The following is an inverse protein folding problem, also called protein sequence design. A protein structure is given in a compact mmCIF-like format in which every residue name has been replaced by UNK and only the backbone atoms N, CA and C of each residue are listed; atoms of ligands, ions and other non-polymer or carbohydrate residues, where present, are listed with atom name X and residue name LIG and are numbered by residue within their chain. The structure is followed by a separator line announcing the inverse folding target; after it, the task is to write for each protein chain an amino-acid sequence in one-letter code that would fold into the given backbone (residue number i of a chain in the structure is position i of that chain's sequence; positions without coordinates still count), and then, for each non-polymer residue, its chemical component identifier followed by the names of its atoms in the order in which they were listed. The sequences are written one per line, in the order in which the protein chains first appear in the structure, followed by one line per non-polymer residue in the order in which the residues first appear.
data_IF_269533306019
#
_entry.id   IF_269533306019
#
_cell.length_a   1.000
_cell.length_b   1.000
_cell.length_c   1.000
_cell.angle_alpha   90.00
_cell.angle_beta   90.00
_cell.angle_gamma   90.00
#
_symmetry.space_group_name_H-M   'P 1'
#
loop_
_entity.id
_entity.type
_entity.pdbx_description
1 polymer ?
#
# COMPACT_ATOMS: atom_id res chain seq x y z
N UNK A 1 -7.52 -30.31 -53.16
CA UNK A 1 -6.92 -28.77 -53.17
C UNK A 1 -6.01 -28.16 -52.30
N UNK A 2 -4.53 -28.70 -52.92
CA UNK A 2 -3.44 -28.29 -52.08
C UNK A 2 -2.74 -26.70 -52.73
N UNK A 3 -2.66 -26.06 -51.81
CA UNK A 3 -1.73 -24.59 -51.86
C UNK A 3 -0.50 -24.85 -50.80
N UNK A 4 0.27 -24.80 -51.29
CA UNK A 4 2.05 -24.15 -51.00
C UNK A 4 2.19 -23.34 -50.68
N UNK A 5 3.13 -22.41 -49.35
CA UNK A 5 3.69 -21.56 -49.17
C UNK A 5 4.63 -20.91 -49.94
N UNK A 6 5.15 -20.20 -50.07
CA UNK A 6 6.14 -19.22 -51.12
C UNK A 6 7.64 -19.18 -50.52
N UNK A 7 8.45 -19.96 -51.49
CA UNK A 7 9.28 -19.76 -50.97
C UNK A 7 10.46 -17.96 -51.61
N UNK A 8 10.60 -17.70 -50.42
CA UNK A 8 11.84 -17.13 -50.61
C UNK A 8 13.11 -17.18 -51.13
N UNK A 9 13.87 -16.61 -52.65
CA UNK A 9 14.76 -16.88 -53.18
C UNK A 9 15.93 -15.91 -53.10
N UNK A 10 17.23 -17.06 -52.42
CA UNK A 10 18.42 -16.38 -51.97
C UNK A 10 18.79 -15.48 -53.62
N UNK A 11 19.85 -14.43 -53.59
CA UNK A 11 20.07 -13.60 -54.24
C UNK A 11 21.68 -13.13 -54.23
N UNK A 12 22.97 -13.85 -54.56
CA UNK A 12 24.26 -14.14 -54.35
C UNK A 12 24.93 -12.65 -54.58
N UNK A 13 25.98 -12.83 -54.39
CA UNK A 13 26.94 -12.19 -55.10
C UNK A 13 27.61 -10.98 -54.71
N UNK A 14 28.86 -10.77 -54.13
CA UNK A 14 29.76 -10.02 -54.22
C UNK A 14 31.12 -10.18 -53.46
N UNK A 15 32.45 -10.25 -53.60
CA UNK A 15 33.35 -10.61 -53.41
C UNK A 15 34.32 -9.43 -53.09
N UNK A 16 35.44 -10.10 -52.28
CA UNK A 16 36.61 -9.64 -52.12
C UNK A 16 37.03 -8.21 -51.07
N UNK A 17 37.49 -8.66 -50.01
CA UNK A 17 38.96 -8.19 -49.97
C UNK A 17 39.40 -8.40 -48.48
N UNK A 18 40.68 -9.19 -48.48
CA UNK A 18 41.23 -9.74 -47.40
C UNK A 18 42.33 -8.62 -47.12
N UNK A 19 42.24 -8.02 -45.51
CA UNK A 19 43.42 -7.04 -45.17
C UNK A 19 43.39 -7.61 -43.64
N UNK A 20 44.55 -8.13 -43.57
CA UNK A 20 45.22 -8.69 -42.33
C UNK A 20 45.70 -7.20 -41.00
N UNK A 21 44.40 -7.58 -40.08
CA UNK A 21 44.76 -6.43 -38.71
C UNK A 21 45.36 -7.37 -37.94
N UNK A 22 46.51 -7.66 -37.24
CA UNK A 22 47.01 -8.35 -36.14
C UNK A 22 46.21 -8.31 -35.10
N UNK A 23 45.78 -9.21 -33.80
CA UNK A 23 45.32 -9.56 -32.71
C UNK A 23 46.03 -8.46 -31.88
N UNK A 24 44.97 -7.88 -31.13
CA UNK A 24 44.86 -7.63 -29.57
C UNK A 24 43.61 -8.32 -28.69
N UNK A 25 43.78 -9.06 -27.68
CA UNK A 25 43.19 -10.23 -27.43
C UNK A 25 42.33 -8.98 -26.32
N UNK A 26 40.99 -8.83 -26.16
CA UNK A 26 40.19 -8.24 -25.15
C UNK A 26 40.71 -8.36 -23.64
N UNK A 27 40.65 -7.23 -22.86
CA UNK A 27 40.87 -7.54 -21.46
C UNK A 27 40.05 -8.24 -20.96
N UNK A 28 39.90 -8.95 -19.72
CA UNK A 28 39.21 -9.75 -19.12
C UNK A 28 38.10 -9.07 -18.40
N UNK A 29 36.77 -9.33 -18.58
CA UNK A 29 35.42 -8.51 -17.67
C UNK A 29 36.02 -8.27 -16.41
N UNK A 30 36.69 -6.62 -16.04
CA UNK A 30 36.70 -6.38 -15.11
C UNK A 30 34.99 -6.37 -14.27
N UNK A 31 35.07 -7.40 -13.44
CA UNK A 31 33.68 -7.52 -12.44
C UNK A 31 33.87 -6.06 -11.34
N UNK A 32 33.21 -5.09 -12.02
CA UNK A 32 32.67 -3.74 -11.06
C UNK A 32 31.97 -4.65 -10.02
N UNK A 33 32.45 -4.76 -9.12
CA UNK A 33 32.00 -4.94 -7.52
C UNK A 33 30.63 -3.30 -7.68
N UNK A 34 29.26 -3.82 -8.00
CA UNK A 34 28.36 -2.98 -7.78
C UNK A 34 27.74 -2.83 -6.74
N UNK A 35 28.75 -1.72 -5.44
CA UNK A 35 28.38 -1.33 -4.19
C UNK A 35 27.33 -0.90 -4.04
N UNK A 36 26.33 -2.00 -4.01
CA UNK A 36 25.05 -1.45 -3.54
C UNK A 36 25.16 -0.39 -2.72
N UNK A 37 24.33 0.96 -3.52
CA UNK A 37 24.10 1.83 -2.49
C UNK A 37 22.65 1.55 -1.14
N UNK A 38 22.92 1.83 -0.05
CA UNK A 38 21.68 1.35 0.44
C UNK A 38 20.76 2.32 -0.17
N UNK A 39 19.62 1.91 -0.71
CA UNK A 39 18.14 2.32 -1.08
C UNK A 39 17.76 3.52 -0.23
N UNK A 40 18.17 4.80 -0.87
CA UNK A 40 17.57 5.73 0.09
C UNK A 40 16.14 5.48 0.58
N UNK A 41 15.74 5.13 2.16
CA UNK A 41 14.29 4.94 2.52
C UNK A 41 13.70 6.40 2.01
N UNK A 42 12.52 6.49 1.26
CA UNK A 42 11.79 7.33 0.61
C UNK A 42 10.84 7.82 2.17
N UNK A 43 11.49 8.83 2.77
CA UNK A 43 11.27 9.55 3.82
C UNK A 43 9.92 9.88 3.46
N UNK A 44 8.47 9.44 3.44
CA UNK A 44 7.09 9.90 3.46
C UNK A 44 7.23 11.23 3.36
N UNK A 45 6.75 12.05 2.46
CA UNK A 45 7.09 13.44 2.76
C UNK A 45 5.86 14.46 3.49
N UNK A 46 4.80 13.31 4.06
CA UNK A 46 4.16 13.44 5.25
C UNK A 46 5.09 13.32 6.25
N UNK A 47 5.67 12.67 7.07
CA UNK A 47 6.59 12.84 8.45
C UNK A 47 7.38 13.77 8.15
N UNK A 48 8.32 14.06 7.11
CA UNK A 48 8.90 15.46 6.98
C UNK A 48 8.74 16.56 7.38
N UNK A 49 7.25 16.94 6.48
CA UNK A 49 5.97 17.77 6.99
C UNK A 49 5.59 18.15 8.20
N UNK A 50 4.54 16.45 8.37
CA UNK A 50 4.72 16.84 10.28
C UNK A 50 5.99 17.13 11.02
N UNK A 51 7.26 16.64 11.26
CA UNK A 51 8.22 17.07 11.69
C UNK A 51 8.37 18.59 11.76
N UNK A 52 8.57 19.11 10.45
CA UNK A 52 8.98 20.59 10.17
C UNK A 52 7.27 21.39 11.05
N UNK A 53 6.53 21.30 10.53
CA UNK A 53 5.34 21.61 11.39
C UNK A 53 5.35 21.08 12.91
N UNK A 54 5.43 20.32 13.73
CA UNK A 54 6.07 20.28 14.54
C UNK A 54 7.21 20.77 15.24
N UNK A 55 8.00 21.00 14.42
CA UNK A 55 9.50 21.88 15.64
C UNK A 55 8.71 23.37 15.08
N UNK A 56 8.30 24.18 14.08
CA UNK A 56 7.46 25.47 13.89
C UNK A 56 6.47 25.91 15.26
N UNK A 57 5.52 24.35 15.89
CA UNK A 57 4.67 24.85 16.56
C UNK A 57 5.40 25.08 18.17
N UNK A 58 6.47 24.31 18.19
CA UNK A 58 7.16 24.22 19.55
C UNK A 58 7.93 25.52 20.22
N UNK A 59 8.40 26.28 18.49
CA UNK A 59 9.64 27.47 18.64
C UNK A 59 8.44 28.36 18.79
N UNK A 60 7.19 28.33 18.02
CA UNK A 60 6.16 29.73 18.70
C UNK A 60 6.01 29.69 19.91
N UNK A 61 5.65 28.21 20.84
CA UNK A 61 5.43 28.64 21.88
C UNK A 61 6.97 29.11 22.66
N UNK A 62 7.95 28.90 22.19
CA UNK A 62 9.06 28.84 23.15
C UNK A 62 9.30 30.68 22.58
N UNK A 63 9.32 31.21 21.58
CA UNK A 63 9.49 32.09 21.22
C UNK A 63 8.25 33.59 21.80
N UNK A 64 6.77 32.58 22.17
CA UNK A 64 5.91 33.79 22.78
C UNK A 64 5.81 33.38 23.87
N UNK A 65 6.66 32.70 24.54
CA UNK A 65 6.85 32.87 26.40
C UNK A 65 7.85 34.09 26.50
N UNK A 66 9.23 33.47 25.77
CA UNK A 66 10.33 34.77 25.65
C UNK A 66 9.92 36.44 25.66
N UNK A 67 8.74 36.13 24.11
CA UNK A 67 8.58 37.89 24.37
C UNK A 67 7.01 38.20 25.11
N UNK A 68 6.59 37.33 26.06
CA UNK A 68 5.61 37.54 27.00
C UNK A 68 6.70 38.30 28.28
N UNK A 69 7.59 37.35 28.77
CA UNK A 69 8.60 37.73 29.96
C UNK A 69 9.68 39.27 29.30
N UNK A 70 9.76 39.64 27.85
CA UNK A 70 10.50 40.25 27.52
C UNK A 70 9.53 41.87 28.03
N UNK A 71 8.13 41.74 27.43
CA UNK A 71 6.88 42.65 27.32
C UNK A 71 6.24 43.09 29.01
N UNK A 72 6.61 42.16 29.68
CA UNK A 72 6.31 42.02 31.17
C UNK A 72 7.56 43.06 31.70
N UNK A 73 8.97 42.88 31.03
CA UNK A 73 9.93 43.79 31.62
C UNK A 73 9.84 45.01 31.08
N UNK A 74 9.11 45.72 30.12
CA UNK A 74 9.35 46.61 29.41
C UNK A 74 8.18 47.59 29.27
N UNK A 75 6.91 47.46 29.81
CA UNK A 75 5.41 48.20 29.69
C UNK A 75 5.40 48.32 28.11
N UNK A 76 6.10 48.01 26.48
CA UNK A 76 5.50 48.25 25.38
C UNK A 76 4.13 47.49 25.01
N UNK A 77 2.87 48.09 24.09
CA UNK A 77 2.33 47.73 23.33
C UNK A 77 2.49 46.55 22.91
N UNK A 78 1.86 45.47 22.77
CA UNK A 78 1.90 44.10 22.51
C UNK A 78 1.67 43.02 22.55
N UNK A 79 1.38 43.11 24.37
CA UNK A 79 0.70 41.86 25.13
C UNK A 79 -0.20 41.14 24.19
N UNK A 80 -1.54 41.78 23.29
CA UNK A 80 -2.11 40.92 22.75
C UNK A 80 -1.91 40.16 21.60
N UNK A 81 -0.82 40.83 20.60
CA UNK A 81 -0.39 39.90 19.56
C UNK A 81 0.78 38.36 20.29
N UNK A 82 1.32 38.35 21.45
CA UNK A 82 2.13 37.52 22.23
C UNK A 82 0.99 36.66 22.94
N UNK A 83 -0.67 36.60 23.15
CA UNK A 83 -1.49 35.73 23.74
C UNK A 83 -2.14 35.56 22.43
N UNK A 84 -2.17 36.05 21.93
CA UNK A 84 -2.70 35.52 19.93
C UNK A 84 -1.90 34.49 19.46
N UNK A 85 -0.35 34.53 19.54
CA UNK A 85 0.41 33.79 19.05
C UNK A 85 0.71 32.61 19.73
N UNK A 86 0.64 32.64 21.53
CA UNK A 86 0.29 31.56 22.31
C UNK A 86 -1.06 30.47 21.63
N UNK A 87 -2.34 30.90 22.21
CA UNK A 87 -3.13 30.70 21.96
C UNK A 87 -3.25 30.21 20.55
N UNK A 88 -3.08 30.74 19.27
CA UNK A 88 -2.90 29.58 17.64
C UNK A 88 -1.90 28.70 18.40
N UNK A 89 -0.68 28.73 18.96
CA UNK A 89 0.33 27.56 18.36
C UNK A 89 -0.44 26.71 20.15
N UNK A 90 -0.91 27.01 20.88
CA UNK A 90 -1.88 25.84 21.81
C UNK A 90 -3.04 25.23 20.81
N UNK A 91 -3.54 26.01 20.54
CA UNK A 91 -4.46 25.13 19.41
C UNK A 91 -4.29 24.38 18.38
N UNK A 92 -2.95 24.57 17.83
CA UNK A 92 -2.64 23.60 16.78
C UNK A 92 -1.73 22.46 17.53
N UNK A 93 -1.08 22.70 18.29
CA UNK A 93 -1.03 21.50 19.01
C UNK A 93 -1.88 20.48 19.39
N UNK A 94 -2.96 21.36 20.26
CA UNK A 94 -4.03 20.49 20.46
C UNK A 94 -4.66 19.74 19.52
N UNK A 95 -5.33 20.44 18.29
CA UNK A 95 -5.73 19.57 16.83
C UNK A 95 -4.93 18.58 16.36
N UNK A 96 -3.18 18.43 16.50
CA UNK A 96 -2.25 17.87 15.85
C UNK A 96 -2.38 16.40 16.68
N UNK A 97 -2.05 17.10 18.35
CA UNK A 97 -2.74 16.21 19.05
C UNK A 97 -3.89 14.99 19.12
N UNK A 98 -4.64 15.39 19.30
CA UNK A 98 -6.24 15.02 18.46
C UNK A 98 -5.96 14.20 17.55
N UNK A 99 -5.67 14.64 16.41
CA UNK A 99 -5.31 13.87 14.84
C UNK A 99 -4.53 12.57 15.53
N UNK A 100 -3.58 12.75 16.00
CA UNK A 100 -2.28 11.46 15.93
C UNK A 100 -3.01 10.69 17.40
N UNK A 101 -3.71 11.09 17.86
CA UNK A 101 -4.64 10.30 19.16
C UNK A 101 -5.75 9.24 18.54
N UNK A 102 -6.66 10.09 17.70
CA UNK A 102 -7.49 9.11 16.76
C UNK A 102 -6.63 8.10 15.80
N UNK A 103 -5.51 8.70 15.31
CA UNK A 103 -4.88 7.83 14.34
C UNK A 103 -4.29 6.62 14.99
N UNK A 104 -3.50 6.79 16.49
CA UNK A 104 -3.31 5.66 17.43
C UNK A 104 -4.63 5.18 18.04
N UNK A 105 -5.65 5.64 18.46
CA UNK A 105 -6.39 5.18 19.17
C UNK A 105 -7.46 3.85 18.38
N UNK A 106 -7.23 4.70 17.23
CA UNK A 106 -8.75 4.30 15.97
C UNK A 106 -7.86 2.70 15.06
N UNK A 107 -6.83 2.72 15.29
CA UNK A 107 -5.75 1.41 14.53
C UNK A 107 -6.07 0.24 15.62
N UNK A 108 -6.28 -1.34 14.34
CA UNK A 108 -6.86 -2.23 14.98
C UNK A 108 -5.09 -2.41 15.65
N UNK A 109 -5.68 -3.29 17.12
CA UNK A 109 -4.54 -4.11 17.76
C UNK A 109 -4.39 -5.69 17.50
N UNK A 110 -3.18 -5.82 17.06
CA UNK A 110 -2.63 -7.32 16.85
C UNK A 110 -2.18 -7.80 17.79
N UNK A 111 -2.36 -9.19 18.47
CA UNK A 111 -1.37 -10.25 19.41
C UNK A 111 0.12 -9.93 18.40
N UNK A 112 0.57 -10.59 19.05
CA UNK A 112 2.05 -10.98 17.99
C UNK A 112 2.50 -11.81 16.87
N UNK A 113 1.21 -13.16 17.14
CA UNK A 113 1.17 -14.24 15.71
C UNK A 113 0.58 -12.91 14.83
N UNK A 114 0.17 -12.25 14.92
CA UNK A 114 -0.41 -11.20 13.83
C UNK A 114 -2.01 -11.17 13.86
N UNK A 115 -2.73 -11.79 14.38
CA UNK A 115 -4.34 -11.54 14.57
C UNK A 115 -4.57 -10.74 15.06
N UNK A 116 -5.98 -9.91 14.86
CA UNK A 116 -6.30 -9.05 15.06
C UNK A 116 -7.31 -9.54 16.75
N UNK A 117 -6.63 -8.63 17.69
CA UNK A 117 -7.34 -8.60 19.05
C UNK A 117 -8.54 -7.42 19.19
N UNK A 118 -7.86 -6.21 18.63
CA UNK A 118 -9.34 -5.52 18.90
C UNK A 118 -9.38 -4.75 17.93
N UNK A 119 -10.96 -4.44 17.82
CA UNK A 119 -11.68 -4.20 16.39
C UNK A 119 -11.00 -2.74 15.78
N UNK A 120 -10.28 -2.24 14.64
CA UNK A 120 -9.88 -0.81 14.61
C UNK A 120 -9.72 -0.82 12.88
N UNK A 121 -9.51 0.44 12.77
CA UNK A 121 -8.99 1.11 10.69
C UNK A 121 -7.57 0.55 10.85
N UNK A 122 -7.38 -0.07 9.31
CA UNK A 122 -6.53 -0.41 8.69
C UNK A 122 -6.28 -0.02 7.53
N UNK A 123 -5.50 0.73 6.55
CA UNK A 123 -5.04 0.88 5.74
C UNK A 123 -5.05 -0.79 4.30
N UNK A 124 -5.05 -0.28 3.60
CA UNK A 124 -5.15 -1.40 2.60
C UNK A 124 -3.75 -2.00 2.40
N UNK A 125 -2.90 -1.23 2.56
CA UNK A 125 -1.67 -1.41 2.27
C UNK A 125 -1.04 -2.65 3.79
N UNK A 126 -1.68 -2.79 4.92
CA UNK A 126 -1.24 -3.50 6.08
C UNK A 126 -2.41 -4.21 6.32
N UNK A 127 -3.53 -4.61 5.72
CA UNK A 127 -4.24 -5.59 5.42
C UNK A 127 -3.48 -7.07 5.67
N UNK A 128 -3.60 -7.92 5.81
CA UNK A 128 -2.99 -9.09 5.80
C UNK A 128 -4.19 -10.44 5.76
N UNK A 129 -3.73 -11.72 5.39
CA UNK A 129 -4.54 -12.59 5.19
C UNK A 129 -5.15 -13.34 6.60
N UNK A 130 -5.97 -13.05 6.81
CA UNK A 130 -6.85 -13.77 8.30
C UNK A 130 -7.67 -12.60 8.99
N UNK A 131 -7.05 -11.60 7.96
CA UNK A 131 -8.37 -10.57 8.66
C UNK A 131 -9.65 -10.23 8.34
N UNK A 132 -10.51 -10.38 9.30
CA UNK A 132 -11.79 -10.00 9.32
C UNK A 132 -12.01 -8.69 9.49
N UNK A 133 -13.17 -8.46 8.10
CA UNK A 133 -13.62 -6.73 7.88
C UNK A 133 -14.55 -6.51 8.29
N UNK A 134 -15.45 -5.76 8.63
CA UNK A 134 -16.36 -5.30 9.45
C UNK A 134 -18.05 -4.95 8.29
N UNK A 135 -17.22 -4.69 7.25
CA UNK A 135 -18.14 -4.50 6.26
C UNK A 135 -17.32 -5.00 4.65
N UNK A 136 -18.01 -5.01 3.55
CA UNK A 136 -17.48 -5.28 2.67
C UNK A 136 -17.39 -4.17 1.59
N UNK A 137 -16.26 -3.87 1.18
CA UNK A 137 -15.49 -2.64 0.22
C UNK A 137 -16.86 -2.66 -0.95
N UNK A 138 -16.82 -1.25 -0.71
CA UNK A 138 -17.48 -0.57 -2.32
C UNK A 138 -16.78 0.90 -3.03
N UNK A 139 -16.72 0.69 -3.94
CA UNK A 139 -15.53 1.36 -4.96
C UNK A 139 -14.57 1.53 -4.47
N UNK A 140 -13.84 2.66 -4.78
CA UNK A 140 -12.16 3.08 -3.79
C UNK A 140 -12.22 3.26 -2.54
N UNK A 141 -11.73 2.57 -1.92
CA UNK A 141 -10.92 2.21 -0.34
C UNK A 141 -9.85 2.19 -0.16
N UNK A 142 -9.67 3.01 1.10
CA UNK A 142 -7.89 2.88 1.86
C UNK A 142 -7.84 2.52 2.59
N UNK A 143 -8.94 2.71 3.35
CA UNK A 143 -9.09 2.01 4.69
C UNK A 143 -10.53 0.68 4.88
N UNK A 144 -10.10 -0.04 5.52
CA UNK A 144 -11.13 -0.94 5.94
C UNK A 144 -11.17 -1.02 7.21
N UNK A 145 -11.90 -0.98 8.38
CA UNK A 145 -12.33 -1.46 9.50
C UNK A 145 -12.18 -3.05 9.60
N UNK A 146 -11.13 -3.37 10.14
CA UNK A 146 -10.94 -4.90 10.80
C UNK A 146 -11.02 -5.09 12.39
N UNK A 147 -11.74 -6.50 12.55
CA UNK A 147 -12.40 -7.08 14.01
C UNK A 147 -11.27 -8.23 13.87
N UNK A 148 -12.03 -8.75 15.47
CA UNK A 148 -11.56 -10.18 15.71
C UNK A 148 -12.79 -11.24 15.28
N UNK A 149 -11.52 -12.00 14.83
CA UNK A 149 -13.18 -13.16 13.73
C UNK A 149 -14.00 -13.68 14.35
N UNK A 150 -13.88 -13.94 15.88
CA UNK A 150 -14.76 -14.19 16.66
C UNK A 150 -16.13 -13.65 16.97
N UNK A 151 -16.33 -11.96 16.63
CA UNK A 151 -16.79 -11.09 16.57
C UNK A 151 -17.45 -11.51 14.78
N UNK A 152 -19.11 -11.37 14.90
CA UNK A 152 -19.90 -11.20 13.52
C UNK A 152 -19.10 -10.07 12.75
N UNK A 153 -18.85 -10.30 11.04
CA UNK A 153 -18.16 -9.79 10.29
C UNK A 153 -18.74 -10.09 9.22
N UNK A 154 -18.53 -9.08 7.91
CA UNK A 154 -18.77 -9.23 6.54
C UNK A 154 -17.95 -10.01 5.75
N UNK A 155 -16.62 -10.37 6.16
CA UNK A 155 -15.84 -10.97 5.07
C UNK A 155 -14.36 -11.41 5.91
N UNK A 156 -13.62 -12.24 5.43
CA UNK A 156 -12.08 -12.40 5.56
C UNK A 156 -11.30 -12.01 4.67
N UNK A 157 -10.38 -11.42 4.16
CA UNK A 157 -9.12 -11.65 3.75
C UNK A 157 -8.80 -12.94 3.58
N UNK A 158 -8.35 -13.50 2.13
CA UNK A 158 -7.88 -15.01 2.29
C UNK A 158 -6.58 -14.58 1.40
N UNK A 159 -6.62 -13.88 0.60
CA UNK A 159 -5.48 -13.91 -0.16
C UNK A 159 -4.83 -12.50 -0.56
N UNK A 160 -3.91 -12.55 -0.62
CA UNK A 160 -2.97 -11.19 -0.89
C UNK A 160 -1.98 -11.32 -1.80
N UNK A 161 -2.45 -10.58 -3.54
CA UNK A 161 -1.22 -11.24 -4.38
C UNK A 161 -1.08 -9.44 -5.01
N UNK A 162 -0.24 -9.19 -5.63
CA UNK A 162 0.18 -8.13 -6.94
C UNK A 162 0.39 -8.61 -7.97
N UNK A 163 -0.33 -6.99 -9.01
CA UNK A 163 0.17 -7.58 -10.25
C UNK A 163 1.61 -7.23 -11.14
N UNK A 164 2.06 -7.66 -11.74
CA UNK A 164 3.34 -7.24 -12.19
C UNK A 164 3.37 -5.81 -12.80
N UNK A 165 4.98 -5.44 -12.18
CA UNK A 165 5.32 -4.34 -12.79
C UNK A 165 5.22 -3.94 -14.04
N UNK A 166 5.19 -2.32 -14.56
CA UNK A 166 4.72 -1.85 -15.90
C UNK A 166 3.57 -0.94 -15.92
N UNK A 167 3.20 -0.84 -17.07
CA UNK A 167 2.21 0.68 -17.32
C UNK A 167 0.87 -0.32 -17.19
N UNK A 168 0.12 0.84 -16.85
CA UNK A 168 -1.34 0.03 -16.17
C UNK A 168 -2.02 -0.25 -17.59
N UNK A 169 -2.63 -1.64 -16.83
CA UNK A 169 -2.94 -2.48 -17.92
C UNK A 169 -4.34 -2.15 -18.55
N UNK A 170 -4.90 -1.26 -17.64
CA UNK A 170 -6.53 -0.79 -18.19
C UNK A 170 -7.40 -1.92 -17.00
N UNK A 171 -8.69 -0.91 -17.01
CA UNK A 171 -9.63 -1.97 -15.83
C UNK A 171 -9.79 -3.52 -15.77
N UNK A 172 -10.18 -3.91 -17.26
CA UNK A 172 -10.50 -5.11 -17.43
C UNK A 172 -9.53 -6.49 -17.40
N UNK A 173 -8.37 -5.61 -17.69
CA UNK A 173 -7.01 -6.73 -17.19
C UNK A 173 -6.70 -6.84 -15.83
N UNK A 174 -6.70 -5.46 -15.11
CA UNK A 174 -6.96 -5.83 -13.78
C UNK A 174 -7.78 -6.71 -13.05
N UNK A 175 -8.76 -6.24 -13.87
CA UNK A 175 -10.63 -6.96 -13.12
C UNK A 175 -9.70 -8.31 -13.48
N UNK A 176 -9.71 -9.19 -14.95
CA UNK A 176 -9.69 -10.62 -14.95
C UNK A 176 -8.68 -10.92 -13.76
N UNK A 177 -7.36 -10.46 -13.91
CA UNK A 177 -6.74 -11.28 -12.99
C UNK A 177 -6.84 -11.18 -11.46
N UNK A 178 -7.81 -10.43 -11.18
CA UNK A 178 -7.65 -10.29 -9.84
C UNK A 178 -9.11 -11.63 -10.10
N UNK A 179 -9.89 -11.38 -10.59
CA UNK A 179 -11.02 -12.83 -10.37
C UNK A 179 -10.12 -13.89 -10.75
N UNK A 180 -9.23 -14.31 -11.89
CA UNK A 180 -9.14 -15.30 -11.25
C UNK A 180 -8.21 -15.92 -10.20
N UNK A 181 -6.97 -14.90 -10.17
CA UNK A 181 -6.48 -15.29 -8.68
C UNK A 181 -7.14 -15.27 -7.15
N UNK A 182 -8.31 -14.52 -7.16
CA UNK A 182 -9.18 -14.80 -6.03
C UNK A 182 -10.08 -16.47 -6.17
N UNK A 183 -10.51 -16.58 -7.44
CA UNK A 183 -11.41 -17.67 -7.58
C UNK A 183 -10.14 -19.28 -7.25
N UNK A 184 -8.94 -18.98 -8.14
CA UNK A 184 -7.88 -19.69 -7.80
C UNK A 184 -8.03 -20.20 -6.28
N UNK A 185 -7.82 -19.42 -5.46
CA UNK A 185 -6.68 -19.60 -4.25
C UNK A 185 -7.61 -19.46 -2.92
N UNK A 186 -9.17 -19.32 -3.47
CA UNK A 186 -10.42 -19.44 -2.27
C UNK A 186 -10.48 -21.41 -2.07
N UNK A 187 -10.36 -22.33 -3.15
CA UNK A 187 -10.22 -23.69 -2.21
C UNK A 187 -9.19 -23.88 -1.12
N UNK A 188 -8.19 -23.72 -1.49
CA UNK A 188 -7.38 -23.93 -0.86
C UNK A 188 -7.25 -23.75 0.83
N UNK A 189 -7.64 -22.30 0.70
CA UNK A 189 -7.96 -21.08 1.89
C UNK A 189 -8.88 -22.08 3.02
N UNK A 190 -9.97 -22.40 2.22
CA UNK A 190 -10.89 -22.90 3.36
C UNK A 190 -11.28 -24.45 3.24
N UNK A 191 -10.37 -25.04 2.37
CA UNK A 191 -9.93 -26.52 2.71
C UNK A 191 -11.10 -27.22 1.81
N UNK A 192 -11.35 -26.65 0.72
CA UNK A 192 -12.92 -27.14 -0.09
C UNK A 192 -12.51 -27.76 -1.61
N UNK A 193 -13.17 -28.87 -2.34
CA UNK A 193 -12.94 -29.27 -3.57
C UNK A 193 -13.20 -27.65 -4.63
N UNK A 194 -12.54 -27.44 -5.67
CA UNK A 194 -13.10 -26.12 -6.42
C UNK A 194 -14.50 -25.72 -6.54
N UNK A 195 -15.07 -25.00 -6.83
CA UNK A 195 -16.37 -25.05 -7.39
C UNK A 195 -17.33 -25.00 -6.23
N UNK A 196 -17.06 -25.77 -4.77
CA UNK A 196 -18.08 -26.05 -3.58
C UNK A 196 -17.79 -25.45 -2.47
N UNK A 197 -16.88 -23.87 -2.27
CA UNK A 197 -16.83 -22.99 -1.92
C UNK A 197 -17.45 -22.91 -0.59
N UNK A 198 -18.76 -22.47 -0.89
CA UNK A 198 -20.19 -21.71 -0.14
C UNK A 198 -19.83 -20.28 -0.21
N UNK A 199 -19.03 -19.78 -0.42
CA UNK A 199 -18.41 -18.54 -0.13
C UNK A 199 -18.65 -17.84 -1.38
N UNK A 200 -18.91 -16.32 -1.34
CA UNK A 200 -18.51 -15.49 -2.06
C UNK A 200 -17.32 -14.99 -2.12
N UNK A 201 -17.14 -13.97 -3.65
CA UNK A 201 -15.84 -13.37 -3.42
C UNK A 201 -15.95 -11.91 -3.50
N UNK A 202 -15.43 -11.54 -2.77
CA UNK A 202 -15.17 -9.65 -3.59
C UNK A 202 -13.89 -9.68 -3.62
N UNK A 203 -13.03 -8.63 -4.44
CA UNK A 203 -11.85 -8.40 -4.70
C UNK A 203 -11.64 -6.36 -4.57
N UNK A 204 -10.28 -6.40 -4.09
CA UNK A 204 -9.94 -4.84 -4.20
C UNK A 204 -8.83 -4.77 -4.88
N UNK A 205 -8.52 -3.95 -5.93
CA UNK A 205 -7.64 -4.23 -6.72
C UNK A 205 -7.01 -2.52 -7.45
N UNK A 206 -6.18 -2.35 -7.63
CA UNK A 206 -5.34 -1.11 -8.22
C UNK A 206 -6.68 0.08 -9.22
N UNK A 207 -6.90 0.83 -9.16
CA UNK A 207 -7.45 1.61 -10.06
C UNK A 207 -5.80 2.62 -10.68
N UNK A 208 -6.16 3.18 -11.91
CA UNK A 208 -4.88 3.99 -12.59
C UNK A 208 -4.31 5.20 -11.81
N UNK A 209 -5.45 5.80 -10.84
CA UNK A 209 -4.94 7.07 -10.26
C UNK A 209 -3.71 5.79 -9.31
N UNK A 210 -4.28 4.87 -8.43
CA UNK A 210 -3.54 4.11 -7.37
C UNK A 210 -2.12 3.48 -8.28
N UNK A 211 -2.45 3.45 -8.87
CA UNK A 211 -1.31 2.44 -9.97
C UNK A 211 0.13 3.49 -10.10
N UNK A 212 -0.22 4.85 -10.16
CA UNK A 212 0.47 5.81 -10.83
C UNK A 212 1.51 6.38 -9.35
N UNK A 213 0.95 5.65 -8.45
CA UNK A 213 1.39 5.80 -6.96
C UNK A 213 2.13 4.34 -6.76
N UNK A 214 2.11 3.45 -7.48
CA UNK A 214 2.70 2.16 -7.32
C UNK A 214 2.26 0.99 -6.94
N UNK A 215 1.07 1.45 -6.50
CA UNK A 215 0.03 0.16 -5.82
C UNK A 215 -0.19 -0.76 -7.09
N UNK A 216 0.33 -2.03 -6.41
CA UNK A 216 -0.34 -3.16 -7.23
C UNK A 216 -0.53 -4.27 -6.10
N UNK A 217 -1.41 -4.25 -5.58
CA UNK A 217 -1.94 -5.04 -4.64
C UNK A 217 -3.07 -5.30 -5.01
N UNK A 218 -4.03 -6.72 -5.09
CA UNK A 218 -4.67 -7.51 -5.45
C UNK A 218 -5.01 -8.24 -3.97
N UNK A 219 -6.30 -8.11 -3.72
CA UNK A 219 -6.91 -8.29 -2.27
C UNK A 219 -8.12 -8.89 -2.04
N UNK A 220 -8.08 -10.43 -1.75
CA UNK A 220 -9.36 -11.24 -1.95
C UNK A 220 -9.59 -11.56 -0.63
N UNK A 221 -11.30 -10.95 -0.24
CA UNK A 221 -11.71 -11.05 0.41
C UNK A 221 -13.03 -12.39 0.22
N UNK A 222 -13.00 -13.01 1.11
CA UNK A 222 -14.48 -14.26 1.30
C UNK A 222 -15.48 -13.66 2.18
N UNK A 223 -16.91 -13.79 1.41
CA UNK A 223 -18.09 -13.48 2.49
C UNK A 223 -19.46 -14.85 2.00
N UNK A 224 -19.91 -14.57 3.15
CA UNK A 224 -21.26 -15.47 2.91
C UNK A 224 -22.18 -15.11 2.08
N UNK A 225 -22.70 -15.46 0.85
CA UNK A 225 -23.66 -14.65 -0.16
C UNK A 225 -25.20 -15.18 0.44
N UNK A 226 -25.27 -15.50 1.61
CA UNK A 226 -26.62 -15.79 2.20
C UNK A 226 -26.98 -15.40 3.63
N UNK A 227 -25.83 -15.33 3.96
CA UNK A 227 -26.02 -14.86 5.61
C UNK A 227 -25.53 -13.17 5.71
N UNK A 228 -25.67 -12.15 6.10
CA UNK A 228 -25.03 -10.81 6.12
C UNK A 228 -23.65 -10.86 7.00
N UNK A 229 -23.49 -11.88 7.81
CA UNK A 229 -22.09 -12.21 8.45
C UNK A 229 -21.79 -13.42 9.05
N UNK A 230 -20.34 -13.72 9.13
CA UNK A 230 -19.23 -14.80 9.40
C UNK A 230 -19.17 -14.69 10.84
N UNK A 231 -19.25 -15.67 11.72
CA UNK A 231 -18.82 -15.97 12.47
C UNK A 231 -17.81 -17.05 13.09
N UNK A 232 -16.36 -16.27 13.39
CA UNK A 232 -15.15 -17.26 12.97
C UNK A 232 -14.48 -17.37 11.88
N UNK A 233 -13.01 -17.52 12.01
CA UNK A 233 -12.00 -17.74 10.58
C UNK A 233 -12.89 -18.78 9.44
N UNK A 234 -12.82 -18.89 8.27
CA UNK A 234 -13.27 -19.24 6.86
C UNK A 234 -12.21 -20.05 7.27
N UNK A 235 -11.03 -20.28 7.38
CA UNK A 235 -10.01 -20.73 7.29
C UNK A 235 -9.90 -22.50 7.24
N UNK A 236 -10.05 -23.17 6.46
CA UNK A 236 -10.24 -24.92 6.79
C UNK A 236 -11.19 -24.86 7.25
N UNK A 237 -12.51 -24.24 6.85
CA UNK A 237 -14.46 -24.54 6.76
C UNK A 237 -14.78 -24.43 5.58
N UNK A 238 -14.37 -25.74 4.67
CA UNK A 238 -15.09 -25.46 3.56
C UNK A 238 -15.93 -26.37 3.84
N UNK A 239 -17.49 -25.68 3.08
CA UNK A 239 -18.61 -26.20 3.51
C UNK A 239 -19.34 -26.79 2.16
#
# INVERSE_FOLDING_TARGET
MSERPPEWETASGGKDEVSHHEGSLPPPPQSSLSTRSPGKARTDGFALAALILGIFGILGLIFGIIALRRIRRSRRPGRGLAIAGIALSCLWILLVGAGIAKYVFGSAKRSPSGAVTAAGDVFLSDLRIGDCVSSLPTGEVRILRVLPCHEPHAGEVYYITSLPSGSYPGDDQVRTFAVNECRRTLPRYVSAPPGTTGYGIIYVAPFETSWSNGNRKVICIAHDPIEEALLGSIRGRGR
#
